data_IF_784926059889
#
_entry.id   IF_784926059889
#
_cell.length_a   1.000
_cell.length_b   1.000
_cell.length_c   1.000
_cell.angle_alpha   90.00
_cell.angle_beta   90.00
_cell.angle_gamma   90.00
#
_symmetry.space_group_name_H-M   'P 1'
#
loop_
_entity.id
_entity.type
_entity.pdbx_description
1 polymer ?
#
# COMPACT_ATOMS: atom_id res chain seq x y z
N UNK A 1 0.17 9.92 11.08
CA UNK A 1 1.13 8.22 11.29
C UNK A 1 1.80 7.87 9.69
N UNK A 2 1.26 7.98 8.75
CA UNK A 2 1.64 8.02 7.12
C UNK A 2 2.81 8.52 7.10
N UNK A 3 2.77 10.01 7.16
CA UNK A 3 3.84 11.01 7.12
C UNK A 3 5.47 10.78 7.34
N UNK A 4 5.36 10.44 8.53
CA UNK A 4 6.49 10.21 9.40
C UNK A 4 6.84 8.57 8.77
N UNK A 5 6.37 7.49 8.49
CA UNK A 5 6.04 6.11 7.74
C UNK A 5 6.90 6.88 6.54
N UNK A 6 7.03 7.65 5.65
CA UNK A 6 7.12 8.09 4.55
C UNK A 6 8.29 8.65 4.35
N UNK A 7 8.61 9.36 5.37
CA UNK A 7 9.55 10.36 5.75
C UNK A 7 10.99 9.26 6.23
N UNK A 8 10.90 8.24 6.65
CA UNK A 8 11.38 7.11 7.42
C UNK A 8 12.18 6.53 6.51
N UNK A 9 10.99 5.82 5.48
CA UNK A 9 11.44 5.40 4.22
C UNK A 9 12.27 6.08 3.55
N UNK A 10 12.04 7.16 3.07
CA UNK A 10 12.81 8.09 2.15
C UNK A 10 14.08 8.60 3.00
N UNK A 11 14.24 8.27 4.10
CA UNK A 11 15.51 8.75 4.87
C UNK A 11 16.64 7.21 4.89
N UNK A 12 16.03 6.42 4.75
CA UNK A 12 16.52 5.07 4.90
C UNK A 12 16.43 4.70 3.26
N UNK A 13 16.50 5.33 2.05
CA UNK A 13 16.96 5.26 0.63
C UNK A 13 16.05 4.02 -0.07
N UNK A 14 14.81 3.94 0.57
CA UNK A 14 13.40 3.13 0.25
C UNK A 14 13.12 3.92 -1.07
N UNK A 15 12.85 3.75 -2.37
CA UNK A 15 12.10 4.28 -3.21
C UNK A 15 10.52 4.02 -3.67
N UNK A 16 10.40 2.76 -2.35
CA UNK A 16 8.77 2.50 -2.60
C UNK A 16 8.44 2.03 -1.25
N UNK A 17 6.97 2.15 -1.06
CA UNK A 17 6.22 1.89 0.09
C UNK A 17 5.07 1.08 -1.02
N UNK A 18 5.05 -0.13 -0.21
CA UNK A 18 4.19 -0.78 -0.23
C UNK A 18 2.86 -1.43 0.50
N UNK A 19 1.69 -1.83 0.13
CA UNK A 19 0.68 -2.10 1.66
C UNK A 19 -0.06 -2.78 0.82
N UNK A 20 -0.33 -4.11 1.07
CA UNK A 20 -1.13 -5.27 0.62
C UNK A 20 -2.80 -4.76 1.76
N UNK A 21 -3.89 -5.44 1.12
CA UNK A 21 -5.04 -4.81 1.71
C UNK A 21 -5.91 -5.54 1.26
N UNK A 22 -6.75 -6.54 2.01
CA UNK A 22 -8.12 -7.20 1.79
C UNK A 22 -8.75 -6.84 0.26
N UNK A 23 -8.87 -6.89 -0.87
CA UNK A 23 -9.91 -6.25 -1.71
C UNK A 23 -11.06 -5.88 -1.02
N UNK A 24 -11.83 -6.58 -0.10
CA UNK A 24 -13.10 -6.30 0.18
C UNK A 24 -13.26 -5.00 1.61
N UNK A 25 -11.95 -4.95 1.80
CA UNK A 25 -11.97 -3.95 2.96
C UNK A 25 -12.11 -2.38 2.37
N UNK A 26 -12.96 -2.13 2.85
CA UNK A 26 -13.11 -0.51 2.41
C UNK A 26 -11.88 0.69 2.83
N UNK A 27 -11.25 0.36 4.14
CA UNK A 27 -10.02 0.89 3.71
C UNK A 27 -8.72 0.89 2.61
N UNK A 28 -9.06 -0.16 2.02
CA UNK A 28 -8.66 0.33 0.65
C UNK A 28 -8.37 1.65 -0.02
N UNK A 29 -9.88 2.23 -0.15
CA UNK A 29 -9.65 3.30 -0.40
C UNK A 29 -9.13 4.86 0.42
N UNK A 30 -8.83 4.70 1.22
CA UNK A 30 -7.64 5.14 2.02
C UNK A 30 -6.57 5.73 1.47
N UNK A 31 -6.09 4.56 1.04
CA UNK A 31 -4.77 4.01 0.33
C UNK A 31 -4.82 4.77 -1.14
N UNK A 32 -5.76 4.42 -1.72
CA UNK A 32 -6.32 5.48 -3.22
C UNK A 32 -6.57 7.24 -2.84
N UNK A 33 -7.07 7.41 -2.19
CA UNK A 33 -6.76 8.36 -1.55
C UNK A 33 -5.94 9.72 -1.27
N UNK A 34 -5.08 8.94 -0.62
CA UNK A 34 -4.06 9.02 -0.12
C UNK A 34 -2.48 9.00 -1.87
N UNK A 35 -3.16 8.75 -2.74
CA UNK A 35 -2.62 8.59 -4.29
C UNK A 35 -1.48 7.63 -4.17
N UNK A 36 -1.73 6.55 -3.44
CA UNK A 36 -1.10 5.19 -3.54
C UNK A 36 -1.73 4.45 -5.01
N UNK A 37 -0.88 4.21 -6.24
CA UNK A 37 -1.56 3.25 -7.37
C UNK A 37 -1.62 1.75 -6.90
N UNK A 38 -2.45 1.27 -7.65
CA UNK A 38 -3.05 0.14 -7.46
C UNK A 38 -1.96 -0.67 -8.66
N UNK A 39 -0.72 -1.67 -7.87
CA UNK A 39 -0.24 -2.64 -9.00
C UNK A 39 -0.60 -3.77 -9.30
N UNK A 40 -1.40 -4.54 -8.39
CA UNK A 40 -2.14 -6.03 -8.46
C UNK A 40 -2.90 -6.35 -7.64
N UNK A 41 -3.48 -7.47 -8.06
CA UNK A 41 -4.13 -8.11 -6.89
C UNK A 41 -3.94 -9.47 -7.02
N UNK A 42 -4.03 -10.55 -5.82
CA UNK A 42 -3.64 -11.60 -5.41
C UNK A 42 -4.25 -12.50 -4.63
N UNK A 43 -4.86 -13.59 -4.98
CA UNK A 43 -5.78 -14.42 -4.08
C UNK A 43 -4.41 -15.25 -2.86
N UNK A 44 -5.06 -15.40 -2.11
CA UNK A 44 -4.71 -15.75 -0.90
C UNK A 44 -6.04 -16.44 -0.41
N UNK A 45 -5.29 -18.00 0.81
CA UNK A 45 -5.93 -18.24 1.39
C UNK A 45 -5.28 -18.50 2.56
N UNK A 46 -6.76 -17.88 3.44
CA UNK A 46 -6.77 -17.49 5.32
C UNK A 46 -7.72 -18.79 6.01
N UNK A 47 -7.30 -19.57 6.63
CA UNK A 47 -8.24 -20.25 6.99
C UNK A 47 -9.21 -21.40 6.18
N UNK A 48 -8.24 -21.63 5.30
CA UNK A 48 -9.50 -22.46 4.44
C UNK A 48 -10.38 -21.58 3.50
N UNK A 49 -10.37 -20.39 3.57
CA UNK A 49 -11.23 -19.30 2.54
C UNK A 49 -10.28 -18.47 1.33
N UNK A 50 -10.56 -18.06 0.19
CA UNK A 50 -10.26 -17.85 -0.68
C UNK A 50 -10.23 -16.24 -0.16
N UNK A 51 -9.25 -15.51 -0.78
CA UNK A 51 -9.22 -14.16 -0.42
C UNK A 51 -8.42 -13.34 -0.92
N UNK A 52 -9.21 -11.97 -1.62
CA UNK A 52 -8.30 -11.19 -2.78
C UNK A 52 -7.42 -10.09 -2.30
N UNK A 53 -6.40 -9.86 -1.94
CA UNK A 53 -5.35 -9.01 -1.50
C UNK A 53 -5.39 -7.86 -2.45
N UNK A 54 -5.67 -6.67 -2.66
CA UNK A 54 -4.51 -5.94 -3.43
C UNK A 54 -3.76 -4.90 -2.72
N UNK A 55 -2.63 -4.90 -3.80
CA UNK A 55 -1.37 -4.64 -3.59
C UNK A 55 -1.33 -2.99 -4.20
N UNK A 56 -1.26 -1.88 -3.28
CA UNK A 56 -1.12 -0.68 -3.62
C UNK A 56 0.69 -0.14 -3.24
N UNK A 57 1.07 1.01 -4.44
CA UNK A 57 2.51 1.01 -4.35
C UNK A 57 2.54 2.60 -4.28
N UNK A 58 3.42 3.66 -3.67
CA UNK A 58 3.64 5.05 -3.77
C UNK A 58 5.41 4.98 -4.21
N UNK A 59 5.64 5.94 -4.98
CA UNK A 59 6.27 5.95 -5.60
C UNK A 59 7.50 7.13 -4.60
N UNK A 60 8.44 6.73 -3.83
CA UNK A 60 8.82 7.99 -2.90
C UNK A 60 10.19 8.77 -3.98
N UNK A 61 9.52 9.59 -4.93
CA UNK A 61 10.11 10.60 -5.96
C UNK A 61 9.84 11.79 -5.15
N UNK A 62 11.08 12.34 -4.91
CA UNK A 62 11.12 13.48 -4.25
C UNK A 62 10.17 14.64 -3.71
N UNK A 63 8.71 14.08 -3.32
CA UNK A 63 7.66 14.79 -3.68
C UNK A 63 7.84 15.06 -1.67
N UNK A 64 7.10 15.72 -1.11
CA UNK A 64 6.99 15.89 0.31
C UNK A 64 5.08 15.29 0.58
N UNK A 65 5.02 14.05 1.21
CA UNK A 65 4.16 13.44 2.07
C UNK A 65 4.02 13.73 3.23
#
# INVERSE_FOLDING_TARGET
MLCSTFREIKERGHRNLVVKVLSENPARYFYEKMGAEKVEEVSISIEGRRLMETIYSWKIDGREY
#
